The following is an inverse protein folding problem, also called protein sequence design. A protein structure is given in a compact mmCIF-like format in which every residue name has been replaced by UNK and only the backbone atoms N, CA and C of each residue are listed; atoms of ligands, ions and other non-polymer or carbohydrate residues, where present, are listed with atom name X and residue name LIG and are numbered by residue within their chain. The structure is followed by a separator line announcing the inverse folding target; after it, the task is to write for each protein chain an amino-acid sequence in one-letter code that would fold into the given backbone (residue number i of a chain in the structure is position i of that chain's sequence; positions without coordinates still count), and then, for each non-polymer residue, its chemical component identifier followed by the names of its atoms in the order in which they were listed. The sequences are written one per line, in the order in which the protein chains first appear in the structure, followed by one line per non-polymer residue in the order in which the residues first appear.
data_IF_203399146441
#
_entry.id   IF_203399146441
#
_cell.length_a   1.000
_cell.length_b   1.000
_cell.length_c   1.000
_cell.angle_alpha   90.00
_cell.angle_beta   90.00
_cell.angle_gamma   90.00
#
_symmetry.space_group_name_H-M   'P 1'
#
loop_
_entity.id
_entity.type
_entity.pdbx_description
1 polymer ?
#
# COMPACT_ATOMS: atom_id res chain seq x y z
N UNK A 1 -50.94 -24.56 15.68
CA UNK A 1 -50.12 -23.31 16.16
C UNK A 1 -48.36 -23.54 16.29
N UNK A 2 -47.88 -22.90 15.17
CA UNK A 2 -46.15 -22.71 15.01
C UNK A 2 -45.81 -21.63 14.93
N UNK A 3 -45.32 -21.38 15.80
CA UNK A 3 -45.03 -19.91 15.88
C UNK A 3 -42.85 -20.17 15.45
N UNK A 4 -42.97 -19.89 14.62
CA UNK A 4 -41.22 -19.62 14.08
C UNK A 4 -41.37 -18.06 13.88
N UNK A 5 -40.56 -17.98 15.10
CA UNK A 5 -39.76 -16.67 15.59
C UNK A 5 -38.78 -16.68 14.68
N UNK A 6 -38.52 -16.25 13.03
CA UNK A 6 -37.21 -15.71 12.57
C UNK A 6 -36.97 -14.06 13.15
N UNK A 7 -35.95 -14.34 13.85
CA UNK A 7 -35.29 -12.96 14.68
C UNK A 7 -34.04 -13.08 14.06
N UNK A 8 -33.62 -12.57 12.38
CA UNK A 8 -32.72 -12.12 12.11
C UNK A 8 -32.42 -10.89 11.58
N UNK A 9 -31.83 -10.60 13.03
CA UNK A 9 -31.75 -8.93 13.16
C UNK A 9 -30.44 -8.54 11.91
N UNK A 10 -30.90 -8.04 10.95
CA UNK A 10 -29.64 -7.98 10.27
C UNK A 10 -28.84 -7.07 10.89
N UNK A 11 -27.94 -7.64 11.12
CA UNK A 11 -26.32 -6.90 11.73
C UNK A 11 -26.05 -6.01 10.32
N UNK A 12 -26.04 -4.84 10.70
CA UNK A 12 -25.67 -3.55 9.48
C UNK A 12 -24.13 -3.86 9.57
N UNK A 13 -23.60 -4.16 8.54
CA UNK A 13 -22.19 -4.53 8.29
C UNK A 13 -21.61 -2.99 8.14
N UNK A 14 -20.44 -3.32 9.73
CA UNK A 14 -19.47 -2.86 9.59
C UNK A 14 -18.70 -1.99 8.31
N UNK A 15 -18.34 -0.82 7.83
CA UNK A 15 -17.40 -0.46 7.24
C UNK A 15 -16.20 -0.54 7.73
N UNK A 16 -15.61 -0.61 6.52
CA UNK A 16 -13.70 -1.18 6.65
C UNK A 16 -13.31 -0.07 7.71
N UNK A 17 -13.06 1.24 7.57
CA UNK A 17 -12.86 2.10 7.99
C UNK A 17 -12.97 2.50 9.71
N UNK A 18 -14.70 1.82 9.92
CA UNK A 18 -15.28 1.75 11.24
C UNK A 18 -14.38 0.46 12.01
N UNK A 19 -14.23 -0.73 11.26
CA UNK A 19 -13.45 -1.67 11.69
C UNK A 19 -11.79 -1.45 11.89
N UNK A 20 -11.57 -0.77 11.40
CA UNK A 20 -9.92 -0.16 11.52
C UNK A 20 -10.06 0.76 12.82
N UNK A 21 -10.87 2.10 12.81
CA UNK A 21 -10.98 2.49 14.05
C UNK A 21 -11.46 2.19 15.37
N UNK A 22 -11.95 1.03 15.32
CA UNK A 22 -11.95 0.12 16.72
C UNK A 22 -11.29 -0.82 16.84
N UNK A 23 -10.33 -1.06 15.95
CA UNK A 23 -8.96 -1.75 16.19
C UNK A 23 -8.01 -1.09 16.75
N UNK A 24 -7.81 0.45 16.23
CA UNK A 24 -7.05 1.45 16.68
C UNK A 24 -7.24 1.82 17.89
N UNK A 25 -8.81 2.35 18.25
CA UNK A 25 -9.20 2.21 19.75
C UNK A 25 -8.90 1.47 20.80
N UNK A 26 -9.09 0.18 20.43
CA UNK A 26 -8.86 -1.34 21.07
C UNK A 26 -6.89 -1.09 21.66
N UNK A 27 -5.96 -0.93 20.67
CA UNK A 27 -4.54 -0.92 21.23
C UNK A 27 -4.14 0.61 21.85
N UNK A 28 -4.97 1.31 21.74
CA UNK A 28 -4.47 2.73 21.71
C UNK A 28 -4.86 2.60 23.66
N UNK A 29 -6.13 2.28 23.91
CA UNK A 29 -6.64 1.80 25.57
C UNK A 29 -5.92 1.77 26.25
N UNK A 30 -5.94 2.65 27.60
CA UNK A 30 -4.56 2.06 28.57
C UNK A 30 -4.86 0.23 29.27
N UNK A 31 -3.96 -0.14 29.13
CA UNK A 31 -4.14 -1.53 29.47
C UNK A 31 -4.97 -1.90 30.81
N UNK A 32 -4.90 -1.30 31.70
CA UNK A 32 -6.03 -1.55 32.65
C UNK A 32 -7.25 -1.57 32.52
N UNK A 33 -7.77 -0.66 31.40
CA UNK A 33 -9.11 -0.47 31.43
C UNK A 33 -9.74 -0.94 29.92
N UNK A 34 -8.52 -1.54 29.70
CA UNK A 34 -9.19 -3.02 28.65
C UNK A 34 -9.95 -3.56 29.42
N UNK A 35 -9.79 -4.69 29.72
CA UNK A 35 -10.33 -5.64 30.50
C UNK A 35 -11.75 -5.06 30.96
N UNK A 36 -11.88 -3.57 31.12
CA UNK A 36 -13.29 -3.54 32.07
C UNK A 36 -14.07 -3.25 30.53
N UNK A 37 -13.30 -2.34 29.89
CA UNK A 37 -14.50 -1.47 28.85
C UNK A 37 -14.48 -3.09 27.94
N UNK A 38 -13.88 -3.74 27.72
CA UNK A 38 -14.01 -4.61 26.11
C UNK A 38 -14.47 -6.38 26.77
N UNK A 39 -14.11 -6.59 28.12
CA UNK A 39 -15.21 -7.62 28.46
C UNK A 39 -16.30 -7.57 29.13
N UNK A 40 -17.32 -8.59 28.33
CA UNK A 40 -19.08 -7.91 29.06
C UNK A 40 -19.34 -8.33 30.56
N UNK A 41 -18.81 -9.29 30.85
CA UNK A 41 -18.44 -9.44 32.45
C UNK A 41 -18.63 -8.42 33.63
N UNK A 42 -17.66 -7.35 32.65
CA UNK A 42 -17.70 -6.19 33.60
C UNK A 42 -17.91 -5.10 33.35
N UNK A 43 -19.31 -5.17 32.78
CA UNK A 43 -19.77 -3.96 32.27
C UNK A 43 -20.56 -3.32 33.58
N UNK A 44 -21.40 -3.99 34.36
CA UNK A 44 -21.87 -3.60 35.92
C UNK A 44 -20.54 -2.64 36.19
N UNK A 45 -19.76 -3.22 36.69
CA UNK A 45 -18.40 -2.95 37.82
C UNK A 45 -18.07 -1.25 36.40
N UNK A 46 -17.62 -1.74 35.42
CA UNK A 46 -17.34 -0.06 34.50
C UNK A 46 -18.55 1.08 35.06
N UNK A 47 -20.18 0.44 34.91
CA UNK A 47 -21.10 1.94 35.13
C UNK A 47 -20.67 2.27 36.34
N UNK A 48 -20.50 1.42 37.68
CA UNK A 48 -20.34 1.71 38.95
C UNK A 48 -18.91 2.32 39.43
N UNK A 49 -17.95 2.65 38.51
CA UNK A 49 -16.71 3.31 38.44
C UNK A 49 -17.03 4.63 38.38
N UNK A 50 -18.37 5.15 37.47
CA UNK A 50 -18.07 6.42 36.82
C UNK A 50 -16.84 7.00 36.14
N UNK A 51 -16.48 6.31 35.12
CA UNK A 51 -15.13 6.73 34.60
C UNK A 51 -15.61 7.51 33.05
N UNK A 52 -15.46 8.54 32.73
CA UNK A 52 -15.26 9.59 32.12
C UNK A 52 -14.10 9.20 31.15
N UNK A 53 -15.00 9.59 29.54
CA UNK A 53 -13.50 9.59 28.20
C UNK A 53 -13.07 11.06 28.52
N UNK A 54 -12.03 10.93 28.85
CA UNK A 54 -11.13 12.42 28.76
C UNK A 54 -11.30 13.32 27.32
N UNK A 55 -11.58 12.86 26.48
CA UNK A 55 -11.64 13.89 24.96
C UNK A 55 -13.43 14.20 25.00
N UNK A 56 -14.68 13.40 25.63
CA UNK A 56 -15.85 14.09 25.20
C UNK A 56 -16.63 14.33 26.47
N UNK A 57 -16.01 13.60 27.65
CA UNK A 57 -16.52 13.91 29.09
C UNK A 57 -17.31 12.66 29.34
N UNK A 58 -18.00 12.02 28.31
CA UNK A 58 -19.12 11.25 28.88
C UNK A 58 -18.66 10.00 29.40
N UNK A 59 -19.49 9.25 30.18
CA UNK A 59 -19.57 8.01 30.36
C UNK A 59 -19.25 7.07 29.69
N UNK A 60 -17.77 6.36 29.87
CA UNK A 60 -17.44 5.26 29.38
C UNK A 60 -18.16 3.89 29.24
N UNK A 61 -18.78 3.69 27.98
CA UNK A 61 -19.50 2.76 27.75
C UNK A 61 -18.93 1.20 27.82
N UNK A 62 -19.41 0.48 27.74
CA UNK A 62 -18.78 -1.00 27.86
C UNK A 62 -19.00 -1.21 26.08
N UNK A 63 -17.96 -2.31 25.90
CA UNK A 63 -17.70 -2.26 24.26
C UNK A 63 -17.77 -3.75 23.63
N UNK A 64 -17.93 -4.15 22.79
CA UNK A 64 -17.76 -5.78 22.65
C UNK A 64 -16.53 -6.13 22.72
N UNK A 65 -16.32 -7.73 23.06
CA UNK A 65 -14.69 -7.92 22.72
C UNK A 65 -14.21 -7.79 21.19
N UNK A 66 -13.30 -7.33 21.34
CA UNK A 66 -12.47 -7.07 20.21
C UNK A 66 -12.13 -7.94 19.35
N UNK A 67 -12.67 -8.73 18.27
CA UNK A 67 -12.38 -9.60 17.19
C UNK A 67 -11.20 -9.66 16.67
N UNK A 68 -9.98 -10.55 16.04
CA UNK A 68 -8.65 -10.73 15.51
C UNK A 68 -9.13 -10.11 14.10
N UNK A 69 -8.66 -8.54 13.67
CA UNK A 69 -9.20 -8.08 12.56
C UNK A 69 -8.11 -8.75 11.35
N UNK A 70 -9.14 -8.86 10.46
CA UNK A 70 -8.14 -9.65 9.11
C UNK A 70 -7.39 -8.72 8.75
N UNK A 71 -6.24 -8.59 8.25
CA UNK A 71 -5.20 -7.86 7.29
C UNK A 71 -6.00 -7.50 6.21
N UNK A 72 -6.75 -7.76 5.40
CA UNK A 72 -7.40 -7.71 3.95
C UNK A 72 -8.35 -6.34 4.18
N UNK A 73 -8.86 -6.01 5.80
CA UNK A 73 -9.57 -4.38 6.01
C UNK A 73 -8.70 -3.46 5.67
N UNK A 74 -7.64 -3.42 6.31
CA UNK A 74 -6.95 -2.08 5.77
C UNK A 74 -6.48 -1.98 3.83
N UNK A 75 -6.07 -3.04 3.13
CA UNK A 75 -6.52 -3.26 1.44
C UNK A 75 -7.46 -2.22 1.24
N UNK A 76 -9.02 -3.26 1.63
CA UNK A 76 -10.51 -2.66 1.08
C UNK A 76 -10.29 -1.06 1.32
N UNK A 77 -10.11 -0.84 2.69
CA UNK A 77 -10.25 0.68 3.41
C UNK A 77 -9.28 1.49 2.18
N UNK A 78 -8.14 1.25 1.85
CA UNK A 78 -7.75 2.37 1.18
C UNK A 78 -7.45 1.75 -0.46
N UNK A 79 -8.69 1.37 -0.56
CA UNK A 79 -9.07 1.01 -2.38
C UNK A 79 -10.62 2.01 -1.96
N UNK A 80 -11.03 2.02 -0.99
CA UNK A 80 -12.28 2.98 -0.88
C UNK A 80 -12.36 4.50 -0.51
N UNK A 81 -11.08 4.86 -0.53
CA UNK A 81 -10.77 6.23 -0.09
C UNK A 81 -10.95 7.05 -0.91
N UNK A 82 -11.50 8.68 -0.87
CA UNK A 82 -12.24 8.95 -2.12
C UNK A 82 -10.93 9.56 -3.07
N UNK A 83 -11.43 10.09 -4.35
CA UNK A 83 -9.82 10.23 -5.59
C UNK A 83 -9.69 11.56 -4.96
N UNK A 84 -8.07 11.87 -5.22
CA UNK A 84 -7.59 13.54 -4.54
C UNK A 84 -8.08 13.80 -2.79
N UNK A 85 -8.57 13.04 -2.02
CA UNK A 85 -8.97 12.74 -0.93
C UNK A 85 -7.28 12.96 0.41
N UNK A 86 -7.29 13.82 1.64
CA UNK A 86 -5.98 13.17 2.21
C UNK A 86 -6.33 12.39 3.26
N UNK A 87 -7.28 11.79 3.39
CA UNK A 87 -8.09 10.91 3.96
C UNK A 87 -6.66 9.69 4.50
N UNK A 88 -5.81 9.28 3.24
CA UNK A 88 -4.92 8.40 3.43
C UNK A 88 -3.54 8.72 4.46
N UNK A 89 -3.52 10.08 4.52
CA UNK A 89 -2.42 10.98 5.04
C UNK A 89 -2.75 10.77 6.42
N UNK A 90 -4.38 11.31 6.89
CA UNK A 90 -4.47 11.24 8.38
C UNK A 90 -4.63 10.28 8.73
N UNK A 91 -5.12 9.38 8.09
CA UNK A 91 -4.92 7.59 8.36
C UNK A 91 -3.70 7.20 9.08
N UNK A 92 -2.28 7.30 8.04
CA UNK A 92 -1.11 7.57 8.17
C UNK A 92 -0.62 8.14 9.26
N UNK A 93 -0.65 9.25 9.29
CA UNK A 93 -0.25 10.14 10.76
C UNK A 93 -0.86 10.17 11.95
N UNK A 94 -2.27 9.57 11.76
CA UNK A 94 -2.82 8.93 13.12
C UNK A 94 -2.52 7.22 13.54
N UNK A 95 -2.30 6.94 12.73
CA UNK A 95 -1.29 5.82 13.21
C UNK A 95 -0.43 5.48 13.70
N UNK A 96 0.39 6.49 13.06
CA UNK A 96 2.21 6.27 12.99
C UNK A 96 2.37 7.36 14.33
N UNK A 97 1.57 8.12 14.70
CA UNK A 97 1.17 8.82 16.31
C UNK A 97 1.64 8.27 17.19
N UNK A 98 1.04 6.53 17.32
CA UNK A 98 1.27 6.63 18.47
C UNK A 98 2.62 5.69 18.84
N UNK A 99 3.14 5.48 20.34
CA UNK A 99 4.28 4.76 20.90
C UNK A 99 4.42 3.34 20.47
N UNK A 100 5.69 3.33 19.77
CA UNK A 100 6.08 2.25 19.68
C UNK A 100 5.93 0.66 20.60
N UNK A 101 5.62 1.50 21.87
CA UNK A 101 5.38 -0.18 22.73
C UNK A 101 3.66 -0.64 22.26
N UNK A 102 2.71 0.13 21.32
CA UNK A 102 1.60 -0.41 21.13
C UNK A 102 2.14 -1.54 19.66
N UNK A 103 3.19 -2.70 20.39
CA UNK A 103 3.31 -3.56 19.45
C UNK A 103 2.97 -3.96 18.09
N UNK A 104 1.22 -4.37 19.02
CA UNK A 104 0.65 -5.37 18.03
C UNK A 104 -0.19 -4.40 16.65
N UNK A 105 -0.39 -2.68 16.59
CA UNK A 105 -0.61 -1.88 15.64
C UNK A 105 0.46 -2.03 14.66
N UNK A 106 2.04 -2.26 15.05
CA UNK A 106 2.64 -2.15 13.88
C UNK A 106 2.72 -3.38 13.27
N UNK A 107 2.73 -4.23 14.05
CA UNK A 107 2.91 -5.96 13.68
C UNK A 107 1.33 -6.31 12.86
N UNK A 108 0.38 -5.27 12.61
CA UNK A 108 -0.55 -5.80 11.92
C UNK A 108 -0.24 -4.49 10.52
N UNK A 109 0.49 -4.40 10.17
CA UNK A 109 1.81 -3.74 8.50
C UNK A 109 1.94 -4.94 8.17
N UNK A 110 2.09 -4.76 6.77
CA UNK A 110 2.55 -5.77 5.89
C UNK A 110 3.05 -5.15 4.98
N UNK A 111 3.76 -6.05 3.66
CA UNK A 111 4.30 -5.81 2.54
C UNK A 111 3.38 -5.33 1.84
N UNK A 112 1.82 -5.97 1.79
CA UNK A 112 0.44 -5.91 1.23
C UNK A 112 0.29 -4.64 1.06
N UNK A 113 0.02 -4.08 2.22
CA UNK A 113 -0.60 -2.62 2.65
C UNK A 113 0.43 -1.78 2.46
N UNK A 114 1.62 -1.51 2.33
CA UNK A 114 2.62 -0.67 1.96
C UNK A 114 2.48 -0.50 0.64
N UNK A 115 2.42 -2.06 -0.15
CA UNK A 115 2.24 -1.88 -1.55
C UNK A 115 0.79 -1.04 -2.01
N UNK A 116 -0.19 -1.85 -1.58
CA UNK A 116 -1.90 -0.95 -2.37
C UNK A 116 -1.27 0.15 -1.58
N UNK A 117 -1.25 0.83 -0.41
CA UNK A 117 -0.86 2.49 0.04
C UNK A 117 -0.33 3.26 -0.98
N UNK A 118 1.04 2.33 -1.69
CA UNK A 118 1.84 3.01 -2.65
C UNK A 118 0.92 3.52 -3.88
N UNK A 119 0.54 2.35 -4.38
CA UNK A 119 -0.55 2.06 -5.47
C UNK A 119 -1.56 3.00 -5.34
N UNK A 120 -2.28 2.99 -4.60
CA UNK A 120 -3.24 3.62 -4.71
C UNK A 120 -2.70 5.41 -3.95
N UNK A 121 -2.19 5.38 -3.57
CA UNK A 121 -1.17 6.74 -3.64
C UNK A 121 -1.01 7.94 -5.32
N UNK A 122 -0.37 6.80 -5.94
CA UNK A 122 0.10 6.85 -7.10
C UNK A 122 -1.36 7.17 -7.88
N UNK A 123 -2.30 5.76 -8.41
CA UNK A 123 -3.28 6.26 -9.09
C UNK A 123 -4.73 6.39 -8.96
N UNK A 124 -4.54 6.85 -7.63
CA UNK A 124 -5.88 7.31 -7.52
C UNK A 124 -5.99 8.61 -6.47
N UNK A 125 -4.81 8.42 -5.38
CA UNK A 125 -5.08 9.81 -4.34
C UNK A 125 -4.03 11.06 -4.85
N UNK A 126 -3.18 10.92 -5.85
CA UNK A 126 -2.40 11.59 -6.15
C UNK A 126 -0.78 12.28 -4.84
N UNK A 127 -0.68 11.58 -4.09
CA UNK A 127 0.02 11.94 -3.34
C UNK A 127 1.01 10.92 -2.69
N UNK A 128 1.26 10.39 -3.94
CA UNK A 128 2.28 9.34 -3.44
C UNK A 128 3.85 9.97 -3.23
N UNK A 129 4.35 10.88 -3.07
CA UNK A 129 5.45 11.59 -2.38
C UNK A 129 5.24 11.89 -1.22
N UNK A 130 4.55 11.98 -0.53
CA UNK A 130 4.25 12.22 0.71
C UNK A 130 3.67 11.13 1.31
N UNK A 131 2.95 10.23 1.08
CA UNK A 131 2.97 8.72 1.65
C UNK A 131 4.17 8.04 1.31
N UNK A 132 5.09 8.19 0.32
CA UNK A 132 6.42 7.29 0.45
C UNK A 132 7.37 8.14 1.68
N UNK A 133 7.24 9.48 1.62
CA UNK A 133 8.03 10.27 2.79
C UNK A 133 7.45 9.59 3.70
N UNK A 134 6.26 10.07 4.48
CA UNK A 134 5.98 9.52 5.76
C UNK A 134 6.36 7.74 6.19
N UNK A 135 6.17 7.11 5.22
CA UNK A 135 6.68 5.96 5.04
C UNK A 135 8.13 5.18 5.72
N UNK A 136 8.68 6.01 4.79
CA UNK A 136 9.92 6.55 4.71
C UNK A 136 10.46 7.10 6.80
N UNK A 137 9.78 7.73 6.52
CA UNK A 137 10.01 8.42 8.76
C UNK A 137 9.53 7.41 9.47
N UNK A 138 8.58 6.48 9.25
CA UNK A 138 8.42 5.54 9.96
C UNK A 138 8.58 4.34 10.08
N UNK A 139 9.85 3.72 8.74
CA UNK A 139 10.17 2.65 8.93
C UNK A 139 10.85 1.98 10.04
N UNK A 140 11.94 2.96 11.15
CA UNK A 140 12.43 2.32 11.79
C UNK A 140 11.39 1.97 13.06
N UNK A 141 10.17 2.61 12.97
CA UNK A 141 9.50 2.41 14.28
C UNK A 141 8.79 1.17 13.73
N UNK A 142 8.39 0.71 12.51
CA UNK A 142 8.11 -0.63 12.29
C UNK A 142 8.91 -1.65 12.39
N UNK A 143 9.88 -1.54 12.19
CA UNK A 143 11.23 -2.58 12.45
C UNK A 143 11.57 -2.55 13.76
N UNK A 144 11.68 -1.50 14.42
CA UNK A 144 11.78 -1.45 16.26
C UNK A 144 10.87 -2.54 16.56
N UNK A 145 9.65 -2.59 16.24
CA UNK A 145 8.66 -3.52 16.98
C UNK A 145 8.94 -5.18 16.18
N UNK A 146 9.98 -5.32 15.74
CA UNK A 146 10.22 -6.52 15.06
C UNK A 146 9.49 -6.92 13.62
N UNK A 147 9.05 -6.19 13.07
CA UNK A 147 7.86 -6.54 11.60
C UNK A 147 8.92 -5.80 10.54
N UNK A 148 9.96 -6.70 10.72
CA UNK A 148 11.28 -6.37 8.81
C UNK A 148 10.69 -6.88 7.97
N UNK A 149 9.25 -7.67 7.49
CA UNK A 149 8.50 -8.11 6.70
C UNK A 149 8.00 -7.02 5.90
N UNK A 150 7.51 -5.80 6.65
CA UNK A 150 6.46 -4.86 6.11
C UNK A 150 7.49 -4.30 4.56
N UNK A 151 8.77 -3.94 4.79
CA UNK A 151 9.67 -3.22 3.88
C UNK A 151 10.36 -4.12 3.58
N UNK A 152 9.73 -5.32 2.52
CA UNK A 152 10.21 -6.24 1.85
C UNK A 152 10.80 -5.68 0.50
N UNK A 153 11.41 -6.13 -0.45
CA UNK A 153 12.14 -5.88 -1.69
C UNK A 153 10.94 -6.01 -2.98
N UNK A 154 10.26 -7.43 -2.82
CA UNK A 154 9.10 -7.43 -3.82
C UNK A 154 7.73 -6.97 -4.19
N UNK A 155 7.30 -6.08 -2.64
CA UNK A 155 6.44 -5.74 -2.57
C UNK A 155 6.47 -4.21 -2.36
N UNK A 156 7.32 -4.03 -1.39
CA UNK A 156 7.89 -2.53 -1.20
C UNK A 156 8.80 -1.55 -2.11
N UNK A 157 9.51 -2.42 -2.27
CA UNK A 157 10.89 -1.38 -3.32
C UNK A 157 10.22 -1.58 -4.78
N UNK A 158 10.13 -3.32 -5.33
CA UNK A 158 9.45 -3.01 -6.62
C UNK A 158 8.22 -2.00 -6.66
N UNK A 159 7.42 -1.98 -5.72
CA UNK A 159 6.35 -0.70 -5.95
C UNK A 159 6.48 0.46 -6.11
N UNK A 160 7.95 0.64 -5.07
CA UNK A 160 8.14 2.07 -5.39
C UNK A 160 9.11 2.40 -6.96
N UNK A 161 9.18 1.62 -7.04
CA UNK A 161 10.35 1.67 -8.68
C UNK A 161 9.44 1.67 -9.42
N UNK A 162 8.14 0.74 -9.39
CA UNK A 162 6.92 0.99 -10.58
C UNK A 162 6.66 2.07 -10.04
N UNK A 163 6.21 2.78 -9.06
CA UNK A 163 5.82 4.33 -9.11
C UNK A 163 6.53 5.64 -9.49
N UNK A 164 7.67 5.22 -9.31
CA UNK A 164 8.99 6.39 -9.40
C UNK A 164 8.83 6.25 -11.29
N UNK A 165 8.79 5.02 -11.77
CA UNK A 165 8.59 4.97 -13.15
C UNK A 165 7.54 5.56 -13.87
N UNK A 166 6.62 5.09 -13.66
CA UNK A 166 5.31 5.41 -14.11
C UNK A 166 5.31 7.34 -13.52
N UNK A 167 5.65 7.99 -12.62
CA UNK A 167 5.79 9.34 -12.29
C UNK A 167 6.30 10.41 -12.65
N UNK A 168 8.07 9.51 -12.61
CA UNK A 168 8.87 10.50 -14.25
C UNK A 168 8.57 10.55 -15.83
N UNK A 169 7.75 9.16 -16.01
CA UNK A 169 7.48 9.50 -17.50
C UNK A 169 6.12 10.58 -17.26
N UNK A 170 5.31 10.69 -16.47
CA UNK A 170 4.21 11.30 -16.32
C UNK A 170 4.52 13.18 -16.07
N UNK A 171 5.83 13.20 -15.39
CA UNK A 171 6.43 14.36 -14.89
C UNK A 171 7.90 15.17 -15.45
N UNK A 172 8.08 14.27 -16.76
CA UNK A 172 9.09 14.10 -17.78
C UNK A 172 10.67 14.30 -17.00
N UNK A 173 10.68 13.83 -15.79
CA UNK A 173 11.46 13.65 -14.36
C UNK A 173 13.03 12.65 -14.83
N UNK A 174 13.88 13.73 -15.28
CA UNK A 174 15.07 12.99 -15.74
C UNK A 174 16.47 13.31 -15.17
N UNK A 175 16.84 12.71 -13.97
CA UNK A 175 17.96 13.43 -13.52
C UNK A 175 18.67 11.60 -13.02
N UNK A 176 19.99 11.58 -13.58
CA UNK A 176 20.89 11.02 -13.38
C UNK A 176 21.41 10.53 -11.89
N UNK A 177 21.85 11.56 -11.21
CA UNK A 177 22.21 12.09 -9.99
C UNK A 177 20.88 11.52 -8.93
N UNK A 178 19.98 12.45 -8.86
CA UNK A 178 18.73 12.87 -8.33
C UNK A 178 18.39 11.20 -8.10
N UNK A 179 18.23 10.64 -9.35
CA UNK A 179 17.48 9.24 -9.36
C UNK A 179 18.67 8.79 -8.92
N UNK A 180 19.58 8.34 -8.50
CA UNK A 180 20.72 7.31 -8.42
C UNK A 180 20.59 7.32 -6.89
N UNK A 181 20.34 9.07 -6.32
CA UNK A 181 20.49 9.35 -4.66
C UNK A 181 19.08 8.90 -4.25
N UNK A 182 17.91 8.75 -5.47
CA UNK A 182 16.66 8.58 -4.26
C UNK A 182 16.45 6.90 -4.48
N UNK A 183 17.43 5.71 -5.70
CA UNK A 183 17.29 4.77 -5.46
C UNK A 183 18.14 4.31 -4.14
N UNK A 184 18.93 4.65 -4.16
CA UNK A 184 19.84 3.94 -2.71
C UNK A 184 19.10 4.60 -1.56
N UNK A 185 18.53 5.51 -1.65
CA UNK A 185 17.62 5.98 -0.23
C UNK A 185 16.69 5.04 -0.38
N UNK A 186 16.08 4.76 -1.24
CA UNK A 186 14.85 4.01 -1.10
C UNK A 186 15.17 2.48 -0.81
N UNK A 187 16.34 1.83 -1.28
CA UNK A 187 17.06 0.64 -1.08
C UNK A 187 17.49 0.62 0.75
N UNK A 188 17.93 1.35 1.34
CA UNK A 188 18.57 1.96 2.04
C UNK A 188 17.05 1.00 3.34
N UNK A 189 16.01 1.60 3.18
CA UNK A 189 14.50 1.26 3.81
C UNK A 189 14.71 -0.62 3.72
N UNK A 190 15.09 -0.89 3.01
CA UNK A 190 14.43 -1.99 3.12
C UNK A 190 15.26 -3.09 3.72
N UNK A 191 14.40 -4.08 3.87
CA UNK A 191 14.95 -4.77 5.15
C UNK A 191 14.69 -6.39 5.06
N UNK A 192 13.84 -6.63 4.38
CA UNK A 192 14.03 -8.14 3.67
C UNK A 192 14.34 -7.98 2.29
N UNK A 193 15.63 -8.20 1.89
CA UNK A 193 16.15 -8.03 0.37
C UNK A 193 16.11 -9.46 -0.12
N UNK A 194 14.94 -10.40 -0.44
CA UNK A 194 14.75 -11.74 -0.87
C UNK A 194 14.05 -11.21 -2.38
N UNK A 195 14.63 -11.69 -3.17
CA UNK A 195 13.87 -11.44 -4.46
C UNK A 195 13.04 -12.56 -4.47
N UNK A 196 11.71 -12.77 -4.36
CA UNK A 196 11.19 -14.16 -4.67
C UNK A 196 10.31 -14.70 -5.83
N UNK A 197 10.56 -13.16 -6.69
CA UNK A 197 9.56 -12.74 -8.10
C UNK A 197 10.81 -12.65 -8.78
N UNK A 198 11.78 -12.13 -8.86
CA UNK A 198 13.54 -11.91 -9.73
C UNK A 198 12.83 -11.07 -10.24
N UNK A 199 12.00 -10.03 -10.17
CA UNK A 199 11.19 -8.87 -10.79
C UNK A 199 12.27 -6.99 -10.52
N UNK A 200 13.15 -7.66 -9.64
CA UNK A 200 13.56 -6.04 -9.12
C UNK A 200 14.80 -5.73 -10.34
N UNK A 201 15.72 -6.93 -11.15
CA UNK A 201 16.45 -6.53 -12.05
C UNK A 201 16.00 -6.20 -13.51
N UNK A 202 14.75 -6.02 -13.74
CA UNK A 202 14.08 -5.60 -14.65
C UNK A 202 13.70 -4.37 -14.55
N UNK A 203 12.81 -4.29 -13.19
CA UNK A 203 12.98 -2.81 -12.95
C UNK A 203 13.76 -2.08 -12.74
N UNK A 204 15.29 -2.37 -12.10
CA UNK A 204 16.04 -1.39 -12.01
C UNK A 204 16.47 -1.49 -13.37
N UNK A 205 17.00 -2.17 -14.27
CA UNK A 205 17.49 -1.36 -15.83
C UNK A 205 16.34 -0.78 -16.33
N UNK A 206 14.81 -0.93 -16.31
CA UNK A 206 14.23 0.18 -16.91
C UNK A 206 14.18 1.54 -16.23
N UNK A 207 14.35 1.03 -14.67
CA UNK A 207 14.75 2.89 -14.22
C UNK A 207 15.74 3.25 -14.42
N UNK A 208 16.91 2.71 -14.34
CA UNK A 208 18.48 3.29 -15.02
C UNK A 208 18.45 3.73 -16.16
N UNK A 209 17.62 3.08 -17.38
CA UNK A 209 17.51 3.62 -18.80
C UNK A 209 16.74 5.02 -19.00
N UNK A 210 15.40 4.81 -18.22
CA UNK A 210 14.65 5.95 -18.08
C UNK A 210 15.36 7.38 -17.86
N UNK A 211 16.49 6.92 -16.24
CA UNK A 211 17.10 8.31 -15.96
C UNK A 211 18.16 8.53 -16.27
N UNK A 212 19.21 7.85 -17.29
CA UNK A 212 20.51 7.80 -17.81
C UNK A 212 21.65 7.45 -17.26
N UNK A 213 21.28 6.64 -15.97
CA UNK A 213 22.04 6.06 -15.05
C UNK A 213 23.23 4.82 -15.62
N UNK A 214 24.40 4.94 -15.22
CA UNK A 214 25.24 3.63 -15.97
C UNK A 214 24.88 2.55 -15.21
N UNK A 215 25.26 1.31 -15.63
CA UNK A 215 24.92 0.27 -15.41
C UNK A 215 26.07 -0.20 -14.20
N UNK A 216 27.36 0.12 -14.23
CA UNK A 216 28.15 0.57 -12.98
C UNK A 216 27.47 1.11 -11.97
N UNK A 217 27.02 1.90 -11.90
CA UNK A 217 26.44 2.96 -10.68
C UNK A 217 24.81 1.97 -9.93
N UNK A 218 24.37 0.89 -10.82
CA UNK A 218 23.73 0.14 -10.16
C UNK A 218 23.89 -0.93 -9.07
N UNK A 219 25.03 -1.20 -8.44
CA UNK A 219 25.60 -1.62 -7.47
C UNK A 219 24.70 -1.22 -6.18
N UNK A 220 23.92 -1.80 -5.62
CA UNK A 220 23.22 -1.83 -4.47
C UNK A 220 23.55 -2.53 -3.72
N UNK A 221 23.80 -2.16 -2.28
CA UNK A 221 24.94 -2.93 -1.28
C UNK A 221 23.91 -4.25 -0.56
N UNK A 222 24.11 -5.66 -0.59
CA UNK A 222 23.84 -6.32 -0.23
C UNK A 222 22.45 -6.80 -0.96
N UNK A 223 22.76 -6.75 -2.21
CA UNK A 223 21.52 -7.21 -3.05
C UNK A 223 22.08 -8.60 -3.55
N UNK A 224 21.43 -9.50 -3.67
CA UNK A 224 21.78 -10.80 -4.32
C UNK A 224 21.33 -10.55 -5.82
N UNK A 225 22.05 -10.70 -6.78
CA UNK A 225 22.08 -11.10 -8.05
C UNK A 225 20.67 -12.33 -8.27
N UNK A 226 20.12 -12.21 -8.38
CA UNK A 226 19.01 -13.22 -8.74
C UNK A 226 18.74 -13.17 -10.18
N UNK A 227 18.93 -14.35 -11.07
CA UNK A 227 19.11 -14.02 -12.45
C UNK A 227 17.77 -14.59 -12.76
N UNK A 228 17.15 -15.08 -12.27
CA UNK A 228 15.49 -16.34 -12.43
C UNK A 228 14.43 -15.73 -11.80
N UNK A 229 13.73 -15.32 -12.95
CA UNK A 229 12.48 -14.87 -12.85
C UNK A 229 11.20 -16.03 -12.88
N UNK A 230 10.55 -15.87 -11.70
CA UNK A 230 10.01 -16.68 -11.10
C UNK A 230 8.25 -16.27 -10.87
N UNK A 231 7.53 -16.28 -11.66
CA UNK A 231 6.32 -15.70 -11.78
C UNK A 231 5.26 -16.53 -11.76
N UNK A 232 4.52 -16.25 -10.83
CA UNK A 232 3.03 -17.60 -10.54
C UNK A 232 2.51 -17.75 -12.10
N UNK A 233 2.08 -19.19 -12.04
CA UNK A 233 1.41 -19.33 -13.73
C UNK A 233 0.40 -20.26 -13.24
N UNK A 234 -0.61 -19.73 -13.45
CA UNK A 234 -2.17 -20.89 -13.75
C UNK A 234 -2.11 -22.48 -14.19
N UNK A 235 -0.72 -22.48 -14.85
CA UNK A 235 -0.77 -23.82 -15.50
C UNK A 235 -2.27 -24.16 -16.46
N UNK A 236 -2.40 -25.42 -16.24
CA UNK A 236 -3.87 -26.14 -17.40
C UNK A 236 -4.50 -25.77 -16.67
N UNK A 237 -5.28 -25.80 -15.88
CA UNK A 237 -5.88 -25.24 -14.74
C UNK A 237 -7.33 -24.23 -14.94
N UNK A 238 -8.41 -24.43 -15.93
CA UNK A 238 -9.45 -23.24 -15.67
C UNK A 238 -9.80 -22.89 -15.16
N UNK A 239 -10.31 -23.64 -13.87
CA UNK A 239 -10.94 -23.68 -13.19
C UNK A 239 -11.41 -22.63 -12.35
N UNK A 240 -12.95 -21.82 -13.06
CA UNK A 240 -13.22 -20.52 -12.67
C UNK A 240 -13.00 -19.77 -11.19
N UNK A 241 -13.28 -20.68 -9.90
CA UNK A 241 -12.57 -20.23 -8.81
C UNK A 241 -10.99 -19.66 -8.68
N UNK A 242 -10.03 -20.73 -9.13
CA UNK A 242 -8.65 -20.73 -9.34
C UNK A 242 -8.44 -19.49 -10.05
N UNK A 243 -9.01 -18.88 -11.51
CA UNK A 243 -8.76 -17.82 -12.45
C UNK A 243 -9.09 -16.38 -11.33
N UNK A 244 -10.41 -16.56 -10.62
CA UNK A 244 -10.61 -15.34 -9.70
C UNK A 244 -9.67 -15.14 -8.62
N UNK A 245 -9.09 -16.17 -7.89
CA UNK A 245 -7.72 -16.17 -7.33
C UNK A 245 -6.93 -15.64 -7.73
N UNK A 246 -6.00 -16.18 -8.83
CA UNK A 246 -5.40 -15.96 -9.07
C UNK A 246 -4.99 -14.10 -9.46
N UNK A 247 -6.04 -13.86 -10.21
CA UNK A 247 -6.17 -12.36 -10.57
C UNK A 247 -6.42 -11.49 -9.59
N UNK A 248 -6.79 -12.06 -8.41
CA UNK A 248 -7.05 -11.03 -6.89
C UNK A 248 -5.52 -10.74 -6.12
N UNK A 249 -5.16 -12.33 -5.95
CA UNK A 249 -4.25 -12.49 -5.30
C UNK A 249 -2.16 -11.70 -6.36
N UNK A 250 -1.84 -11.50 -7.57
CA UNK A 250 -1.03 -11.28 -8.46
C UNK A 250 -1.28 -10.02 -9.23
N UNK A 251 -2.43 -9.71 -8.56
CA UNK A 251 -3.19 -7.43 -9.14
C UNK A 251 -1.53 -6.96 -9.40
N UNK A 252 -0.88 -6.85 -8.56
CA UNK A 252 -0.06 -5.81 -7.90
C UNK A 252 1.37 -6.46 -8.79
N UNK A 253 1.42 -7.46 -9.16
CA UNK A 253 2.31 -8.41 -9.80
C UNK A 253 2.46 -8.20 -11.22
N UNK A 254 0.97 -8.05 -11.58
CA UNK A 254 0.93 -7.89 -12.93
C UNK A 254 1.10 -6.22 -13.37
N UNK A 255 0.68 -4.98 -12.08
CA UNK A 255 1.21 -4.22 -12.26
C UNK A 255 2.89 -3.70 -12.34
N UNK A 256 3.42 -4.54 -11.71
CA UNK A 256 4.73 -4.71 -11.83
C UNK A 256 5.47 -4.89 -13.11
N UNK A 257 5.32 -5.68 -13.60
CA UNK A 257 5.56 -6.66 -15.30
C UNK A 257 4.75 -5.92 -16.11
N UNK A 258 3.46 -5.46 -16.10
CA UNK A 258 2.93 -4.60 -17.08
C UNK A 258 4.09 -3.28 -16.99
N UNK A 259 4.16 -2.83 -16.17
CA UNK A 259 5.01 -1.27 -16.14
C UNK A 259 6.76 -1.87 -16.73
N UNK A 260 7.23 -3.24 -16.49
CA UNK A 260 8.31 -3.76 -16.99
C UNK A 260 8.13 -3.55 -18.24
N UNK A 261 6.84 -4.32 -18.50
CA UNK A 261 7.02 -4.08 -20.41
C UNK A 261 6.65 -2.62 -21.08
N UNK A 262 6.45 -2.04 -19.97
CA UNK A 262 6.44 0.02 -20.54
C UNK A 262 7.78 0.56 -20.69
N UNK A 263 9.05 -0.01 -20.33
CA UNK A 263 9.71 0.72 -19.96
C UNK A 263 11.02 0.26 -20.03
N UNK A 264 10.94 -0.97 -19.65
CA UNK A 264 12.20 -1.98 -20.47
C UNK A 264 12.35 -2.21 -22.23
N UNK A 265 14.06 -2.07 -22.42
CA UNK A 265 14.01 -2.16 -24.24
C UNK A 265 13.71 -3.60 -24.76
N UNK A 266 14.12 -4.49 -23.75
CA UNK A 266 13.54 -5.91 -23.67
C UNK A 266 13.23 -6.67 -23.06
N UNK A 267 12.34 -6.98 -22.56
CA UNK A 267 11.08 -7.71 -21.70
C UNK A 267 11.70 -9.29 -21.85
N UNK A 268 11.43 -9.69 -20.79
CA UNK A 268 12.14 -11.45 -20.31
C UNK A 268 10.78 -11.53 -21.20
N UNK A 269 11.09 -12.92 -21.60
CA UNK A 269 9.85 -13.68 -22.33
C UNK A 269 8.99 -14.64 -20.75
N UNK A 270 9.78 -14.98 -19.60
CA UNK A 270 8.95 -15.07 -18.31
C UNK A 270 7.49 -13.78 -18.41
N UNK A 271 8.38 -12.90 -18.60
CA UNK A 271 7.06 -11.67 -18.01
C UNK A 271 5.89 -11.12 -18.77
N UNK A 272 6.35 -11.72 -19.67
CA UNK A 272 5.38 -11.65 -21.28
C UNK A 272 4.70 -13.03 -21.21
N UNK A 273 4.74 -14.01 -20.77
CA UNK A 273 4.03 -15.72 -20.70
C UNK A 273 3.42 -14.87 -19.75
N UNK A 274 3.76 -14.66 -18.32
CA UNK A 274 2.84 -13.98 -16.96
C UNK A 274 2.05 -12.74 -17.34
N UNK A 275 2.50 -11.76 -18.04
CA UNK A 275 1.28 -10.85 -18.93
C UNK A 275 0.32 -11.61 -19.53
N UNK A 276 0.43 -12.17 -20.77
CA UNK A 276 -0.44 -13.02 -21.30
C UNK A 276 -1.73 -14.01 -20.76
N UNK A 277 -0.92 -15.32 -19.45
CA UNK A 277 -1.79 -15.45 -18.98
C UNK A 277 -2.61 -14.77 -17.84
N UNK A 278 -2.30 -14.01 -17.24
CA UNK A 278 -3.00 -12.88 -16.88
C UNK A 278 -4.15 -12.32 -17.51
N UNK A 279 -3.97 -11.62 -18.74
CA UNK A 279 -5.01 -10.88 -19.73
C UNK A 279 -5.82 -12.18 -20.11
N UNK A 280 -5.63 -12.95 -20.37
CA UNK A 280 -6.69 -14.41 -20.74
C UNK A 280 -7.48 -14.58 -19.51
N UNK A 281 -6.77 -15.11 -18.23
CA UNK A 281 -7.58 -14.83 -17.06
C UNK A 281 -8.58 -13.94 -16.89
N UNK A 282 -8.61 -13.00 -17.19
CA UNK A 282 -9.29 -11.53 -16.86
C UNK A 282 -10.68 -11.63 -18.56
N UNK A 283 -9.84 -12.18 -19.56
CA UNK A 283 -10.62 -12.47 -21.00
C UNK A 283 -12.24 -13.34 -20.19
N UNK A 284 -11.46 -14.68 -19.40
CA UNK A 284 -12.22 -15.48 -19.46
C UNK A 284 -13.53 -15.27 -18.31
N UNK A 285 -12.90 -14.17 -17.08
CA UNK A 285 -13.79 -13.84 -16.02
C UNK A 285 -14.94 -12.86 -16.50
N UNK A 286 -14.40 -11.90 -17.93
CA UNK A 286 -15.05 -10.97 -18.55
C UNK A 286 -15.09 -9.72 -17.64
N UNK A 287 -13.50 -9.43 -17.36
CA UNK A 287 -13.02 -8.43 -16.48
C UNK A 287 -12.19 -7.70 -17.08
N UNK A 288 -12.17 -5.80 -16.99
CA UNK A 288 -11.23 -5.04 -17.61
C UNK A 288 -9.90 -4.91 -17.12
N UNK A 289 -9.38 -5.03 -17.88
CA UNK A 289 -7.80 -4.82 -17.57
C UNK A 289 -8.06 -3.25 -16.77
N UNK A 290 -7.50 -3.48 -15.15
CA UNK A 290 -7.42 -2.07 -14.40
C UNK A 290 -6.17 -1.51 -14.61
N UNK A 291 -4.71 -1.97 -15.19
CA UNK A 291 -3.66 -0.89 -15.26
C UNK A 291 -3.84 -0.09 -16.40
N UNK A 292 -4.72 -0.57 -17.15
CA UNK A 292 -4.34 0.79 -18.28
C UNK A 292 -5.57 2.14 -18.00
N UNK A 293 -6.92 1.59 -16.78
CA UNK A 293 -7.21 2.43 -16.45
C UNK A 293 -6.64 3.04 -15.34
N UNK A 294 -5.57 2.38 -14.71
CA UNK A 294 -5.09 2.58 -13.46
C UNK A 294 -4.08 4.16 -14.08
N UNK A 295 -3.43 3.47 -15.12
CA UNK A 295 -2.55 4.49 -15.65
C UNK A 295 -3.01 5.73 -16.06
N UNK A 296 -4.39 5.75 -16.77
CA UNK A 296 -5.09 6.94 -17.50
C UNK A 296 -5.40 7.65 -16.07
N UNK A 297 -5.95 7.54 -15.49
CA UNK A 297 -6.33 7.97 -14.11
C UNK A 297 -5.24 8.50 -12.96
N UNK A 298 -4.03 8.17 -12.92
CA UNK A 298 -3.12 8.89 -12.58
C UNK A 298 -2.23 9.86 -13.27
N UNK A 299 -2.57 10.44 -14.58
CA UNK A 299 -2.84 11.50 -15.16
C UNK A 299 -3.50 12.25 -14.68
N UNK A 300 -4.78 11.53 -14.56
CA UNK A 300 -6.15 12.87 -13.76
C UNK A 300 -5.87 13.36 -12.32
N UNK A 301 -5.30 12.11 -12.06
CA UNK A 301 -5.26 12.63 -10.34
C UNK A 301 -3.69 13.34 -10.18
N UNK A 302 -2.56 13.44 -10.57
CA UNK A 302 -1.27 13.60 -10.59
C UNK A 302 -1.73 15.45 -11.52
N UNK A 303 -2.48 15.79 -12.35
CA UNK A 303 -1.81 16.94 -13.22
C UNK A 303 -1.86 18.18 -12.50
N UNK A 304 -1.07 18.98 -12.37
CA UNK A 304 -0.14 20.05 -11.88
C UNK A 304 -1.33 21.15 -12.60
N UNK A 305 -1.78 21.78 -11.17
CA UNK A 305 -2.62 23.12 -11.67
C UNK A 305 -2.33 24.01 -12.93
N UNK A 306 -2.72 24.45 -13.54
CA UNK A 306 -1.46 25.20 -14.92
C UNK A 306 -1.52 26.37 -14.03
N UNK A 307 -2.05 26.72 -13.12
CA UNK A 307 -1.06 27.90 -12.06
C UNK A 307 0.05 27.97 -12.05
N UNK A 308 0.91 26.75 -11.65
CA UNK A 308 1.99 26.39 -10.86
C UNK A 308 3.02 26.41 -11.72
N UNK A 309 2.62 26.52 -13.24
CA UNK A 309 3.50 26.54 -14.90
C UNK A 309 4.02 27.78 -14.90
N UNK A 310 3.19 29.10 -14.65
CA UNK A 310 3.53 30.14 -14.49
C UNK A 310 3.85 30.96 -13.59
N UNK A 311 3.67 30.37 -12.18
CA UNK A 311 4.73 31.14 -11.36
C UNK A 311 6.12 30.34 -11.47
N UNK A 312 6.54 29.39 -12.19
CA UNK A 312 7.53 28.66 -12.25
C UNK A 312 8.42 29.71 -13.82
N UNK A 313 7.83 29.86 -15.04
CA UNK A 313 8.14 31.01 -15.89
C UNK A 313 8.29 32.51 -15.26
N UNK A 314 8.00 32.63 -14.72
CA UNK A 314 7.69 34.16 -14.53
C UNK A 314 8.63 34.09 -12.86
N UNK A 315 9.19 33.33 -12.18
CA UNK A 315 10.71 32.73 -11.13
C UNK A 315 11.65 32.75 -11.89
N UNK A 316 12.11 32.64 -13.03
CA UNK A 316 12.95 32.12 -14.29
C UNK A 316 13.28 33.61 -14.79
N UNK A 317 12.12 34.41 -15.18
CA UNK A 317 12.76 35.22 -16.07
C UNK A 317 12.80 36.49 -14.53
N UNK A 318 12.37 36.72 -13.71
CA UNK A 318 12.94 37.45 -12.77
C UNK A 318 14.64 37.49 -12.29
N UNK A 319 14.77 36.25 -12.17
CA UNK A 319 16.35 36.05 -11.77
C UNK A 319 17.30 35.93 -13.14
N UNK A 320 17.16 36.18 -14.04
CA UNK A 320 17.86 36.98 -15.31
C UNK A 320 17.49 38.09 -15.80
N UNK A 321 17.03 39.39 -14.47
CA UNK A 321 17.15 40.34 -14.92
C UNK A 321 18.00 41.28 -13.94
#
# INVERSE_FOLDING_TARGET
MLKNCSRFYSAVAKSNKQLLDEFYQYHTTRMNLRPLIYRPKNATLLRSMDLKDPETNKPIQPREPMKPLKKQVLNNYVQEIPQGSKELMDFLQKWFKVSNRKRELFAFLEGSHLQVMLAASLFRIGHYSHVLGLLHSYQSKVVGTGNTKAYDQDRFFNTVLMCSLLRNDLKDLKDAEIGLKKLKVNWGKVTEKNDTLGLTQPLLEAYANQQGISKEDLVLKGRETISNINLPSIGDESRFSRLVTFITENKYTYFLARTIQKFSESCPSEIETFINEYKNALTTLKKDDEYDWSVQNMTEVNKIPEETKQERETQEETQEQ
#
